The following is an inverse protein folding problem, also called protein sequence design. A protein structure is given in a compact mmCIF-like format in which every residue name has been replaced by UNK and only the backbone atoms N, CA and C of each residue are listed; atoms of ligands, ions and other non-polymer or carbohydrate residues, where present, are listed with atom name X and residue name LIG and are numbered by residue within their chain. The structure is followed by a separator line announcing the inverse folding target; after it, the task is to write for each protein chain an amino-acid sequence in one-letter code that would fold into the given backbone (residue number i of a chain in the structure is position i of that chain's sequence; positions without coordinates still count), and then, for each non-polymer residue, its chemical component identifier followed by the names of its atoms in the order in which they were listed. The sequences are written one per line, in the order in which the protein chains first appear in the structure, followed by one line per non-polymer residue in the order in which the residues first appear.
data_IF_673165797604
#
_entry.id   IF_673165797604
#
_cell.length_a   1.000
_cell.length_b   1.000
_cell.length_c   1.000
_cell.angle_alpha   90.00
_cell.angle_beta   90.00
_cell.angle_gamma   90.00
#
_symmetry.space_group_name_H-M   'P 1'
#
loop_
_entity.id
_entity.type
_entity.pdbx_description
1 polymer ?
#
# COMPACT_ATOMS: atom_id res chain seq x y z
N UNK A 1 47.17 -9.51 40.96
CA UNK A 1 46.79 -8.27 40.43
C UNK A 1 48.31 -7.44 39.94
N UNK A 2 48.26 -7.21 39.02
CA UNK A 2 46.88 -6.68 37.53
C UNK A 2 47.85 -6.78 36.35
N UNK A 3 47.70 -7.46 35.63
CA UNK A 3 48.71 -7.31 34.40
C UNK A 3 48.01 -6.27 33.14
N UNK A 4 49.41 -5.39 32.92
CA UNK A 4 49.12 -4.22 31.79
C UNK A 4 50.22 -4.61 30.88
N UNK A 5 49.34 -5.18 29.40
CA UNK A 5 48.98 -3.80 28.44
C UNK A 5 50.40 -4.38 27.36
N UNK A 6 49.83 -4.51 26.37
CA UNK A 6 50.63 -5.31 25.22
C UNK A 6 49.63 -4.26 24.25
N UNK A 7 50.33 -3.30 23.63
CA UNK A 7 50.51 -2.45 22.48
C UNK A 7 51.36 -2.76 21.33
N UNK A 8 50.58 -3.55 20.38
CA UNK A 8 51.56 -3.70 19.12
C UNK A 8 50.97 -3.34 17.46
N UNK A 9 51.42 -1.97 17.31
CA UNK A 9 51.33 -1.62 16.23
C UNK A 9 52.14 -1.66 15.69
N UNK A 10 52.09 -2.64 14.06
CA UNK A 10 53.33 -2.15 12.91
C UNK A 10 52.29 -2.68 11.76
N UNK A 11 52.60 -2.04 10.45
CA UNK A 11 53.65 -1.32 9.40
C UNK A 11 52.90 -1.17 8.39
N UNK A 12 53.43 0.03 8.27
CA UNK A 12 53.56 0.74 6.51
C UNK A 12 54.27 0.14 5.53
N UNK A 13 53.68 0.37 4.65
CA UNK A 13 54.08 -0.01 2.85
C UNK A 13 53.03 -0.43 2.19
N UNK A 14 53.20 0.21 0.46
CA UNK A 14 53.25 1.26 0.10
C UNK A 14 52.68 1.42 -1.28
N UNK A 15 52.00 2.06 -2.15
CA UNK A 15 51.42 2.32 -2.90
C UNK A 15 51.77 1.15 -4.36
N UNK A 16 50.99 1.08 -5.13
CA UNK A 16 50.91 1.66 -7.04
C UNK A 16 49.58 1.01 -7.49
N UNK A 17 49.16 1.96 -8.57
CA UNK A 17 48.41 1.71 -9.32
C UNK A 17 46.91 1.00 -9.75
N UNK A 18 45.94 1.27 -9.58
CA UNK A 18 45.25 1.57 -10.70
C UNK A 18 44.50 2.27 -10.84
N UNK A 19 44.43 3.40 -12.16
CA UNK A 19 44.22 4.38 -12.59
C UNK A 19 42.67 3.52 -13.77
N UNK A 20 41.31 3.14 -12.83
CA UNK A 20 40.24 2.91 -13.90
C UNK A 20 39.77 4.25 -13.59
N UNK A 21 38.99 4.97 -14.99
CA UNK A 21 38.66 5.96 -15.55
C UNK A 21 37.36 5.37 -15.13
N UNK A 22 36.62 6.27 -13.94
CA UNK A 22 35.59 6.12 -13.67
C UNK A 22 34.40 6.37 -14.96
N UNK A 23 34.03 5.01 -15.62
CA UNK A 23 33.05 5.15 -16.38
C UNK A 23 31.59 5.48 -15.17
N UNK A 24 31.68 6.30 -15.54
CA UNK A 24 30.47 7.01 -14.44
C UNK A 24 29.05 6.53 -14.23
N UNK A 25 29.44 5.12 -13.62
CA UNK A 25 27.92 4.19 -13.98
C UNK A 25 26.73 5.00 -13.85
N UNK A 26 25.97 4.43 -14.97
CA UNK A 26 24.80 5.45 -15.09
C UNK A 26 23.94 5.09 -13.37
N UNK A 27 23.10 6.28 -12.95
CA UNK A 27 22.66 6.32 -11.38
C UNK A 27 21.65 4.92 -11.46
N UNK A 28 21.43 4.24 -10.89
CA UNK A 28 20.76 3.15 -10.80
C UNK A 28 19.23 3.30 -11.24
N UNK A 29 18.75 4.56 -10.85
CA UNK A 29 17.36 5.68 -11.54
C UNK A 29 17.16 5.42 -12.76
N UNK A 30 18.10 5.38 -13.54
CA UNK A 30 18.16 5.69 -15.10
C UNK A 30 17.68 4.20 -15.67
N UNK A 31 18.16 3.29 -15.00
CA UNK A 31 17.69 1.94 -15.53
C UNK A 31 16.10 1.65 -14.94
N UNK A 32 15.59 1.91 -14.09
CA UNK A 32 14.33 1.61 -13.64
C UNK A 32 13.40 2.93 -14.45
N UNK A 33 14.00 3.93 -14.70
CA UNK A 33 12.85 4.53 -15.66
C UNK A 33 13.03 4.02 -17.24
N UNK A 34 13.98 3.53 -17.28
CA UNK A 34 14.03 2.63 -19.01
C UNK A 34 13.03 1.53 -18.71
N UNK A 35 13.15 0.69 -17.97
CA UNK A 35 12.17 -0.22 -17.25
C UNK A 35 10.84 -0.06 -17.22
N UNK A 36 10.25 1.19 -16.72
CA UNK A 36 8.98 1.85 -16.43
C UNK A 36 8.90 2.12 -18.03
N UNK A 37 8.99 3.02 -18.74
CA UNK A 37 8.52 3.19 -20.02
C UNK A 37 9.05 2.01 -20.93
N UNK A 38 9.52 0.75 -20.88
CA UNK A 38 9.10 -0.56 -21.20
C UNK A 38 7.63 -1.41 -20.47
N UNK A 39 7.32 -1.08 -19.24
CA UNK A 39 6.17 -1.61 -18.82
C UNK A 39 5.19 -1.12 -19.61
N UNK A 40 5.18 0.32 -19.75
CA UNK A 40 4.57 1.40 -20.12
C UNK A 40 4.15 0.58 -21.66
N UNK A 41 4.77 0.78 -22.89
CA UNK A 41 4.76 0.01 -24.07
C UNK A 41 4.53 -1.20 -23.67
N UNK A 42 4.34 -1.86 -23.04
CA UNK A 42 4.24 -3.33 -22.72
C UNK A 42 2.48 -3.34 -22.69
N UNK A 43 1.82 -2.26 -21.65
CA UNK A 43 0.87 -2.33 -21.24
C UNK A 43 -0.38 -1.54 -22.29
N UNK A 44 0.07 -0.80 -23.09
CA UNK A 44 -0.46 -0.49 -24.44
C UNK A 44 -0.22 -1.48 -25.32
N UNK A 45 0.43 -2.63 -25.52
CA UNK A 45 0.35 -3.20 -26.46
C UNK A 45 -0.22 -4.71 -26.08
N UNK A 46 -0.67 -4.77 -24.73
CA UNK A 46 -1.10 -5.55 -24.09
C UNK A 46 -3.12 -4.90 -24.36
N UNK A 47 -3.40 -3.74 -25.08
CA UNK A 47 -4.70 -3.13 -24.35
C UNK A 47 -5.23 -3.12 -23.04
N UNK A 48 -3.85 -3.21 -22.30
CA UNK A 48 -4.13 -2.91 -20.32
C UNK A 48 -4.34 -1.29 -20.23
N UNK A 49 -3.88 -0.36 -20.84
CA UNK A 49 -3.98 1.09 -20.71
C UNK A 49 -3.81 1.91 -21.95
N UNK A 50 -4.95 2.85 -22.05
CA UNK A 50 -4.83 3.46 -23.56
C UNK A 50 -3.84 4.48 -23.90
N UNK A 51 -3.70 4.91 -24.46
CA UNK A 51 -2.82 6.46 -24.94
C UNK A 51 -2.74 7.20 -24.02
N UNK A 52 -4.02 7.75 -23.56
CA UNK A 52 -4.05 8.66 -22.87
C UNK A 52 -3.38 8.83 -21.20
N UNK A 53 -3.70 7.59 -20.60
CA UNK A 53 -2.47 6.82 -19.53
C UNK A 53 -1.56 6.57 -19.68
N UNK A 54 -0.78 6.02 -21.05
CA UNK A 54 0.39 6.07 -21.36
C UNK A 54 1.19 7.34 -21.24
N UNK A 55 0.64 7.93 -21.61
CA UNK A 55 0.74 9.78 -22.05
C UNK A 55 1.15 10.29 -20.58
N UNK A 56 0.32 10.20 -19.84
CA UNK A 56 0.36 10.50 -18.26
C UNK A 56 1.01 9.53 -17.54
N UNK A 57 1.56 8.48 -17.51
CA UNK A 57 1.92 7.97 -16.77
C UNK A 57 3.76 7.92 -17.16
N UNK A 58 4.04 8.38 -18.41
CA UNK A 58 5.46 8.80 -19.20
C UNK A 58 5.36 10.21 -18.69
N UNK A 59 4.91 11.26 -18.69
CA UNK A 59 4.73 12.61 -17.64
C UNK A 59 5.51 12.28 -16.45
N UNK A 60 4.56 11.95 -15.61
CA UNK A 60 4.95 11.31 -14.50
C UNK A 60 6.16 10.96 -14.17
N UNK A 61 6.82 9.85 -15.01
CA UNK A 61 8.04 9.21 -14.95
C UNK A 61 9.43 10.51 -15.23
N UNK A 62 8.91 11.31 -16.46
CA UNK A 62 9.84 12.28 -16.91
C UNK A 62 9.81 13.47 -15.91
N UNK A 63 8.89 13.86 -14.99
CA UNK A 63 9.09 14.80 -13.93
C UNK A 63 9.64 14.39 -12.66
N UNK A 64 9.73 13.37 -12.60
CA UNK A 64 10.54 12.23 -11.29
C UNK A 64 12.33 12.42 -12.14
N UNK A 65 12.33 11.89 -13.15
CA UNK A 65 13.43 12.11 -13.86
C UNK A 65 14.68 13.38 -13.52
N UNK A 66 13.29 14.64 -13.83
CA UNK A 66 14.38 15.91 -13.96
C UNK A 66 14.10 16.62 -12.44
N UNK A 67 13.34 15.72 -11.24
CA UNK A 67 13.32 16.26 -10.23
C UNK A 67 14.92 15.24 -9.22
N UNK A 68 15.02 13.96 -9.69
CA UNK A 68 15.94 13.34 -9.05
C UNK A 68 17.37 14.00 -8.83
N UNK A 69 17.83 14.29 -10.17
CA UNK A 69 18.96 14.39 -9.94
C UNK A 69 19.62 15.56 -9.10
N UNK A 70 18.56 16.71 -8.69
CA UNK A 70 18.72 17.93 -7.59
C UNK A 70 18.54 17.74 -6.19
N UNK A 71 18.06 16.41 -6.03
CA UNK A 71 17.37 16.29 -4.23
C UNK A 71 19.06 15.68 -3.95
N UNK A 72 18.66 16.36 -2.85
CA UNK A 72 20.04 15.77 -1.96
C UNK A 72 19.53 14.53 -0.75
N UNK A 73 20.32 14.03 0.12
CA UNK A 73 20.16 12.93 0.70
C UNK A 73 18.79 12.62 1.39
N UNK A 74 18.01 12.40 2.05
CA UNK A 74 16.97 11.51 2.56
C UNK A 74 16.05 11.81 1.43
N UNK A 75 15.29 13.02 0.69
CA UNK A 75 14.61 13.06 -0.54
C UNK A 75 15.58 12.35 -1.88
N UNK A 76 16.24 12.38 -1.99
CA UNK A 76 16.81 11.98 -3.34
C UNK A 76 16.61 9.72 -3.14
N UNK A 77 16.84 9.44 -1.70
CA UNK A 77 16.68 8.12 -1.34
C UNK A 77 15.24 7.57 -1.84
N UNK A 78 14.52 8.46 -0.85
CA UNK A 78 13.16 7.87 -1.02
C UNK A 78 12.25 7.67 -1.99
N UNK A 79 12.71 9.06 -3.03
CA UNK A 79 12.33 9.48 -4.31
C UNK A 79 12.81 8.37 -5.53
N UNK A 80 13.95 7.85 -5.24
CA UNK A 80 14.49 6.99 -6.02
C UNK A 80 14.01 5.34 -5.69
N UNK A 81 13.94 5.25 -4.31
CA UNK A 81 12.98 3.89 -4.23
C UNK A 81 11.51 3.60 -4.40
N UNK A 82 10.79 4.72 -4.79
CA UNK A 82 9.41 5.04 -5.44
C UNK A 82 9.97 4.46 -6.82
N UNK A 83 10.55 5.82 -7.19
CA UNK A 83 10.96 4.72 -9.34
C UNK A 83 11.10 3.01 -9.07
N UNK A 84 12.07 3.18 -8.46
CA UNK A 84 12.47 1.51 -8.24
C UNK A 84 11.08 0.20 -8.05
N UNK A 85 10.16 1.11 -7.19
CA UNK A 85 9.36 0.27 -6.82
C UNK A 85 8.21 0.18 -8.38
N UNK A 86 7.62 1.03 -9.08
CA UNK A 86 7.57 1.29 -9.89
C UNK A 86 7.92 0.93 -11.37
N UNK A 87 8.88 0.48 -11.17
CA UNK A 87 9.89 0.26 -11.74
C UNK A 87 9.46 -1.66 -11.87
N UNK A 88 9.82 -2.20 -10.40
CA UNK A 88 9.67 -3.45 -10.06
C UNK A 88 7.92 -4.30 -10.59
N UNK A 89 6.86 -3.41 -11.29
CA UNK A 89 5.81 -3.43 -11.85
C UNK A 89 5.57 -3.32 -13.23
N UNK A 90 7.26 -3.55 -13.84
CA UNK A 90 6.95 -3.41 -15.18
C UNK A 90 6.41 -3.93 -16.46
N UNK A 91 6.03 -5.47 -15.87
CA UNK A 91 5.02 -6.80 -16.37
C UNK A 91 3.59 -6.36 -16.07
N UNK A 92 2.68 -5.78 -15.27
CA UNK A 92 1.90 -5.92 -14.18
C UNK A 92 1.26 -4.36 -14.43
N UNK A 93 1.12 -3.45 -15.54
CA UNK A 93 0.80 -2.48 -14.98
C UNK A 93 -1.02 -2.58 -16.01
N UNK A 94 -1.56 -1.98 -15.52
CA UNK A 94 -3.10 -2.53 -16.35
C UNK A 94 -3.77 -0.69 -15.90
N UNK A 95 -4.92 -0.41 -16.04
CA UNK A 95 -5.00 0.99 -15.75
C UNK A 95 -5.30 1.45 -14.22
N UNK A 96 -5.69 0.37 -13.06
CA UNK A 96 -5.95 0.53 -12.00
C UNK A 96 -4.48 0.33 -11.29
N UNK A 97 -3.87 -0.45 -11.62
CA UNK A 97 -1.90 -0.31 -11.28
C UNK A 97 -1.33 0.69 -11.43
N UNK A 98 -1.27 0.71 -12.54
CA UNK A 98 -0.91 1.99 -13.31
C UNK A 98 -1.45 3.38 -12.54
N UNK A 99 -2.70 3.71 -12.52
CA UNK A 99 -2.83 4.88 -11.80
C UNK A 99 -2.86 4.89 -10.50
N UNK A 100 -2.13 3.77 -9.91
CA UNK A 100 -2.15 3.51 -8.54
C UNK A 100 -0.53 4.25 -8.26
N UNK A 101 0.04 3.16 -9.06
CA UNK A 101 1.64 3.38 -9.27
C UNK A 101 2.11 4.71 -9.29
N UNK A 102 1.46 5.76 -10.18
CA UNK A 102 1.97 6.77 -11.52
C UNK A 102 1.93 7.77 -10.49
N UNK A 103 0.01 7.68 -10.06
CA UNK A 103 -0.34 9.08 -8.64
C UNK A 103 0.70 9.12 -7.76
N UNK A 104 1.36 8.12 -7.48
CA UNK A 104 2.02 7.65 -5.95
C UNK A 104 3.35 8.19 -6.34
N UNK A 105 3.62 7.96 -7.98
CA UNK A 105 4.93 8.63 -8.01
C UNK A 105 5.01 9.95 -8.36
N UNK A 106 3.91 10.76 -8.77
CA UNK A 106 3.77 12.02 -8.99
C UNK A 106 3.69 12.79 -7.94
N UNK A 107 2.82 12.50 -6.79
CA UNK A 107 2.72 12.88 -5.12
C UNK A 107 4.57 12.90 -5.02
N UNK A 108 4.73 11.75 -4.58
CA UNK A 108 6.37 11.36 -3.90
C UNK A 108 7.27 13.00 -5.14
N UNK A 109 7.41 12.86 -6.26
CA UNK A 109 8.53 14.20 -6.94
C UNK A 109 7.50 15.07 -6.98
N UNK A 110 6.08 15.76 -6.57
CA UNK A 110 6.08 16.47 -6.10
C UNK A 110 6.05 17.64 -4.85
N UNK A 111 6.27 16.36 -3.65
CA UNK A 111 6.27 16.17 -2.25
C UNK A 111 8.03 16.87 -2.41
N UNK A 112 8.75 15.90 -2.38
CA UNK A 112 10.35 15.59 -2.34
C UNK A 112 10.98 17.12 -3.06
N UNK A 113 10.16 17.68 -4.15
CA UNK A 113 11.11 18.45 -5.36
C UNK A 113 10.96 20.06 -4.17
N UNK A 114 9.94 20.29 -2.89
CA UNK A 114 9.74 21.17 -2.10
C UNK A 114 9.67 20.98 -0.95
N UNK A 115 10.06 19.47 -0.29
CA UNK A 115 9.94 19.31 0.86
C UNK A 115 10.75 18.32 1.44
N UNK A 116 11.04 18.35 2.79
CA UNK A 116 11.46 17.15 3.27
C UNK A 116 10.85 15.62 3.93
N UNK A 117 11.60 14.74 4.18
CA UNK A 117 10.80 13.60 4.95
C UNK A 117 9.80 14.31 5.85
N UNK A 118 8.62 13.39 6.02
CA UNK A 118 7.70 13.03 7.34
C UNK A 118 8.12 12.09 8.26
N UNK A 119 7.44 12.27 9.23
CA UNK A 119 8.07 10.82 10.59
C UNK A 119 6.95 10.08 9.92
N UNK A 120 7.72 9.12 9.90
CA UNK A 120 7.01 7.33 9.57
C UNK A 120 5.16 7.64 10.15
N UNK A 121 4.14 6.98 9.50
CA UNK A 121 2.97 6.88 9.31
C UNK A 121 2.64 7.74 9.65
N UNK A 122 3.11 9.20 9.31
CA UNK A 122 2.35 10.67 9.07
C UNK A 122 1.20 10.60 7.39
N UNK A 123 0.45 10.64 7.38
CA UNK A 123 -0.42 10.67 6.29
C UNK A 123 -0.72 11.98 5.78
N UNK A 124 -0.56 12.30 4.12
CA UNK A 124 -0.98 13.47 3.67
C UNK A 124 -1.73 13.25 2.66
N UNK A 125 -2.52 13.87 2.01
CA UNK A 125 -3.72 14.26 1.77
C UNK A 125 -3.20 14.51 0.05
N UNK A 126 -3.01 14.15 -0.74
CA UNK A 126 -3.21 14.58 -2.20
C UNK A 126 -4.41 15.40 -2.72
N UNK A 127 -4.59 16.82 -2.73
CA UNK A 127 -5.90 17.28 -3.35
C UNK A 127 -6.12 16.95 -4.93
N UNK A 128 -5.31 16.84 -5.50
CA UNK A 128 -6.03 16.75 -6.76
C UNK A 128 -6.97 15.53 -6.94
N UNK A 129 -6.49 14.51 -6.23
CA UNK A 129 -7.53 12.96 -6.26
C UNK A 129 -7.79 12.92 -4.69
N UNK A 130 -8.15 13.29 -3.99
CA UNK A 130 -8.46 13.13 -2.46
C UNK A 130 -7.53 12.06 -1.84
N UNK A 131 -6.51 10.82 -2.55
CA UNK A 131 -5.71 10.04 -1.82
C UNK A 131 -4.87 10.35 -0.57
N UNK A 132 -4.83 9.71 0.78
CA UNK A 132 -4.31 9.89 1.57
C UNK A 132 -2.74 8.90 1.31
N UNK A 133 -1.90 9.68 1.16
CA UNK A 133 -0.32 8.60 1.16
C UNK A 133 -0.10 8.67 2.40
N UNK A 134 0.93 7.27 3.02
CA UNK A 134 1.51 7.45 3.95
C UNK A 134 2.94 7.53 4.12
N UNK A 135 3.69 8.33 4.58
CA UNK A 135 4.91 8.29 5.22
C UNK A 135 6.00 7.22 5.62
N UNK A 136 6.64 6.46 4.77
CA UNK A 136 7.58 5.37 4.96
C UNK A 136 8.85 6.00 5.14
N UNK A 137 9.71 5.81 5.73
CA UNK A 137 11.17 5.70 5.93
C UNK A 137 12.18 5.30 4.61
N UNK A 138 12.48 5.60 3.76
CA UNK A 138 13.52 5.28 2.67
C UNK A 138 12.74 4.61 1.64
N UNK A 139 11.46 4.83 1.52
CA UNK A 139 10.53 4.67 0.70
C UNK A 139 9.43 5.45 0.01
N UNK A 140 9.69 7.03 0.53
CA UNK A 140 8.89 7.78 0.82
C UNK A 140 7.33 7.41 1.03
N UNK A 141 6.24 8.39 0.09
CA UNK A 141 4.94 8.05 0.50
C UNK A 141 4.73 7.21 -0.10
N UNK A 142 3.71 5.99 0.56
CA UNK A 142 3.35 5.02 -0.10
C UNK A 142 1.59 5.06 -0.24
N UNK A 143 0.79 4.41 -0.84
CA UNK A 143 -0.55 4.46 -1.22
C UNK A 143 -0.76 3.37 -0.62
N UNK A 144 -2.07 3.47 0.65
CA UNK A 144 -1.94 2.74 1.79
C UNK A 144 -3.95 2.45 1.96
N UNK A 145 -3.92 1.36 1.52
CA UNK A 145 -5.77 0.90 1.42
C UNK A 145 -6.31 1.12 2.72
N UNK A 146 -5.86 0.34 3.68
CA UNK A 146 -6.62 0.47 5.10
C UNK A 146 -6.32 2.45 5.55
N UNK A 147 -5.71 2.75 5.58
CA UNK A 147 -5.80 4.47 5.96
C UNK A 147 -6.86 5.31 5.07
N UNK A 148 -6.96 5.06 3.55
CA UNK A 148 -7.99 5.47 2.75
C UNK A 148 -9.50 5.05 3.24
N UNK A 149 -9.45 3.74 3.69
CA UNK A 149 -11.01 3.47 3.92
C UNK A 149 -11.48 3.93 5.45
N UNK A 150 -10.20 4.05 6.23
CA UNK A 150 -10.44 4.57 7.57
C UNK A 150 -10.61 5.97 7.55
N UNK A 151 -10.22 6.63 6.50
CA UNK A 151 -10.54 8.08 5.81
C UNK A 151 -12.01 7.87 5.30
N UNK A 152 -12.26 7.51 4.41
CA UNK A 152 -13.45 7.13 4.06
C UNK A 152 -14.84 6.75 4.91
N UNK A 153 -14.37 6.02 5.78
CA UNK A 153 -15.36 5.82 7.17
C UNK A 153 -15.40 7.06 7.80
N UNK A 154 -14.10 7.85 8.14
CA UNK A 154 -14.30 8.95 8.79
C UNK A 154 -15.37 10.19 8.46
N UNK A 155 -15.18 10.10 7.18
CA UNK A 155 -15.78 11.43 5.96
C UNK A 155 -17.57 10.70 6.29
N UNK A 156 -17.36 9.67 5.96
CA UNK A 156 -19.03 8.67 5.97
C UNK A 156 -19.97 9.10 7.53
N UNK A 157 -18.98 9.07 8.45
CA UNK A 157 -19.62 9.47 9.95
C UNK A 157 -20.21 10.65 10.41
N UNK A 158 -18.75 11.43 10.03
CA UNK A 158 -18.99 13.47 9.17
C UNK A 158 -20.10 13.84 8.32
N UNK A 159 -20.73 13.02 7.86
CA UNK A 159 -21.81 12.97 6.65
C UNK A 159 -21.02 14.26 5.42
N UNK A 160 -19.81 14.20 5.38
CA UNK A 160 -19.22 14.87 4.73
C UNK A 160 -19.62 14.36 3.19
N UNK A 161 -20.26 14.48 2.53
CA UNK A 161 -20.75 13.87 0.89
C UNK A 161 -19.49 14.25 0.08
N UNK A 162 -19.29 15.33 -0.33
CA UNK A 162 -18.03 15.68 -1.12
C UNK A 162 -17.02 14.91 -1.19
N UNK A 163 -16.58 14.94 0.15
CA UNK A 163 -14.94 14.13 0.18
C UNK A 163 -15.28 12.50 0.91
N UNK A 164 -16.31 12.55 1.05
CA UNK A 164 -16.65 10.40 1.25
C UNK A 164 -16.95 10.31 -0.88
N UNK A 165 -17.48 10.95 -1.64
CA UNK A 165 -17.51 10.63 -2.63
C UNK A 165 -16.09 10.92 -3.74
N UNK A 166 -15.61 12.41 -3.62
CA UNK A 166 -14.46 12.07 -3.84
C UNK A 166 -12.65 10.79 -3.68
N UNK A 167 -13.34 10.55 -2.19
CA UNK A 167 -12.22 9.77 -2.05
C UNK A 167 -12.43 8.29 -2.16
N UNK A 168 -14.17 7.74 -2.10
CA UNK A 168 -14.71 6.99 -3.21
C UNK A 168 -14.40 6.23 -4.48
N UNK A 169 -14.56 7.50 -4.97
CA UNK A 169 -14.71 7.24 -6.66
C UNK A 169 -12.94 7.10 -6.83
N UNK A 170 -12.12 8.25 -6.33
CA UNK A 170 -10.57 7.54 -6.25
C UNK A 170 -10.28 6.51 -5.78
N UNK A 171 -10.53 5.60 -5.31
CA UNK A 171 -10.17 4.49 -4.57
C UNK A 171 -10.81 3.39 -5.61
N UNK A 172 -12.08 3.74 -6.08
CA UNK A 172 -12.87 2.61 -7.43
C UNK A 172 -12.08 2.37 -8.65
N UNK A 173 -11.38 3.55 -8.82
CA UNK A 173 -10.66 3.94 -9.88
C UNK A 173 -8.83 3.22 -9.67
N UNK A 174 -8.87 2.76 -8.58
CA UNK A 174 -7.80 1.90 -8.05
C UNK A 174 -8.38 0.49 -7.31
N UNK A 175 -8.86 0.06 -7.96
CA UNK A 175 -9.91 -1.11 -7.60
C UNK A 175 -8.98 -2.13 -8.72
N UNK A 176 -8.54 -3.29 -7.94
CA UNK A 176 -8.26 -4.64 -9.22
C UNK A 176 -9.36 -5.62 -8.39
N UNK A 177 -9.03 -7.05 -9.56
CA UNK A 177 -9.54 -7.93 -9.70
C UNK A 177 -9.26 -8.91 -8.89
N UNK A 178 -9.11 -9.55 -7.64
CA UNK A 178 -8.88 -10.94 -6.60
C UNK A 178 -9.91 -11.64 -6.89
N UNK A 179 -9.79 -12.49 -6.54
CA UNK A 179 -10.75 -13.91 -6.07
C UNK A 179 -11.93 -13.51 -6.77
N UNK A 180 -12.09 -13.41 -7.96
CA UNK A 180 -13.71 -12.85 -8.03
C UNK A 180 -14.38 -11.79 -7.42
N UNK A 181 -13.48 -11.09 -6.50
CA UNK A 181 -14.05 -9.59 -5.65
C UNK A 181 -13.41 -8.53 -6.28
N UNK A 182 -13.06 -7.29 -5.74
CA UNK A 182 -12.67 -6.00 -5.65
C UNK A 182 -11.79 -6.06 -4.62
N UNK A 183 -10.66 -5.74 -5.30
CA UNK A 183 -9.34 -5.64 -3.94
C UNK A 183 -8.68 -4.44 -3.92
N UNK A 184 -8.29 -3.83 -3.31
CA UNK A 184 -6.51 -2.81 -2.99
C UNK A 184 -5.23 -3.39 -2.66
N UNK A 185 -4.62 -3.22 -3.27
CA UNK A 185 -3.17 -3.71 -3.67
C UNK A 185 -1.87 -2.89 -2.23
N UNK A 186 -1.63 -3.29 -1.45
CA UNK A 186 -0.10 -2.42 -1.17
C UNK A 186 1.13 -3.05 -2.32
N UNK A 187 1.33 -1.67 -2.51
CA UNK A 187 2.65 -1.41 -3.47
C UNK A 187 4.44 -1.68 -3.33
N UNK A 188 4.25 -2.16 -1.88
CA UNK A 188 5.56 -1.63 -1.60
C UNK A 188 5.96 -3.07 -0.45
N UNK A 189 7.00 -3.50 0.15
CA UNK A 189 7.18 -4.42 0.84
C UNK A 189 7.61 -4.38 2.17
N UNK A 190 7.03 -5.31 2.77
CA UNK A 190 6.61 -4.86 4.11
C UNK A 190 7.04 -6.25 4.54
N UNK A 191 7.36 -6.67 5.96
CA UNK A 191 7.49 -7.59 6.69
C UNK A 191 7.77 -9.32 6.20
N UNK A 192 8.83 -9.25 5.10
CA UNK A 192 9.51 -9.98 4.21
C UNK A 192 8.27 -10.35 2.99
N UNK A 193 7.13 -9.56 3.30
CA UNK A 193 6.33 -9.81 1.94
C UNK A 193 6.24 -9.41 0.28
N UNK A 194 6.21 -9.65 -0.61
CA UNK A 194 6.49 -9.17 -2.05
C UNK A 194 5.19 -8.21 -2.20
N UNK A 195 5.34 -7.24 -2.79
CA UNK A 195 4.25 -6.49 -3.38
C UNK A 195 3.81 -7.22 -5.16
N UNK A 196 2.87 -6.95 -5.43
CA UNK A 196 1.19 -6.07 -4.65
C UNK A 196 0.98 -7.77 -4.01
N UNK A 197 0.39 -7.21 -2.76
CA UNK A 197 -0.24 -7.79 -1.85
C UNK A 197 -1.21 -7.01 -0.82
N UNK A 198 -2.32 -7.89 -0.39
CA UNK A 198 -3.45 -7.36 -0.08
C UNK A 198 -3.80 -7.96 1.99
N UNK A 199 -4.60 -6.68 2.30
CA UNK A 199 -4.67 -6.71 4.02
C UNK A 199 -6.14 -7.61 4.16
N UNK A 200 -6.33 -8.37 4.87
CA UNK A 200 -7.58 -9.38 4.94
C UNK A 200 -8.32 -7.89 6.18
N UNK A 201 -8.12 -7.12 6.96
CA UNK A 201 -8.33 -5.88 7.64
C UNK A 201 -8.44 -4.83 6.82
N UNK A 202 -7.79 -4.67 5.76
CA UNK A 202 -8.18 -3.63 4.73
C UNK A 202 -9.01 -4.03 3.74
N UNK A 203 -9.58 -4.88 3.63
CA UNK A 203 -10.26 -5.17 2.50
C UNK A 203 -11.72 -5.34 3.60
N UNK A 204 -12.06 -5.60 4.54
CA UNK A 204 -13.05 -5.72 5.77
C UNK A 204 -13.44 -4.16 5.90
N UNK A 205 -12.27 -3.40 6.27
CA UNK A 205 -13.07 -1.97 6.09
C UNK A 205 -13.36 -0.72 4.92
N UNK A 206 -12.24 -1.77 3.64
CA UNK A 206 -13.34 -1.71 2.79
C UNK A 206 -14.63 -1.59 2.19
N UNK A 207 -15.32 -2.85 2.49
CA UNK A 207 -16.54 -3.14 2.36
C UNK A 207 -17.27 -2.22 3.31
N UNK A 208 -17.17 -2.43 4.55
CA UNK A 208 -17.73 -1.26 5.21
C UNK A 208 -17.85 0.20 5.18
N UNK A 209 -16.60 1.00 4.91
CA UNK A 209 -16.64 2.16 4.10
C UNK A 209 -17.37 2.49 2.66
N UNK A 210 -17.22 1.67 1.83
CA UNK A 210 -17.88 1.43 0.36
C UNK A 210 -19.97 1.72 0.63
N UNK A 211 -20.23 0.93 1.71
CA UNK A 211 -21.21 0.11 1.84
C UNK A 211 -21.95 1.90 2.15
N UNK A 212 -21.42 2.16 3.44
CA UNK A 212 -21.41 3.06 4.47
C UNK A 212 -21.49 4.64 3.53
N UNK A 213 -20.22 4.60 2.57
CA UNK A 213 -20.46 5.78 1.36
C UNK A 213 -22.15 5.54 0.30
N UNK A 214 -21.83 4.25 -0.32
CA UNK A 214 -23.11 4.10 -1.13
C UNK A 214 -24.58 4.57 -0.37
N UNK A 215 -24.75 4.12 0.92
CA UNK A 215 -26.05 4.71 1.88
C UNK A 215 -25.69 5.81 2.28
N UNK A 216 -24.53 7.13 2.31
CA UNK A 216 -24.77 8.41 2.69
C UNK A 216 -25.16 8.62 1.37
N UNK A 217 -24.65 8.70 0.52
CA UNK A 217 -25.03 9.35 -0.99
C UNK A 217 -26.11 8.96 -2.06
N UNK A 218 -26.80 7.91 -1.25
CA UNK A 218 -27.41 7.21 -2.36
C UNK A 218 -26.94 6.57 -3.45
N UNK A 219 -25.88 6.20 -4.07
CA UNK A 219 -25.30 5.59 -4.77
C UNK A 219 -25.37 4.25 -4.78
N UNK A 220 -25.94 3.52 -5.57
CA UNK A 220 -26.42 1.93 -5.72
C UNK A 220 -24.42 1.18 -6.20
N UNK A 221 -23.86 2.19 -6.78
CA UNK A 221 -22.44 1.37 -7.14
C UNK A 221 -21.91 1.38 -6.02
N UNK A 222 -21.66 2.31 -5.35
CA UNK A 222 -21.01 2.14 -4.25
C UNK A 222 -21.42 0.96 -3.23
N UNK A 223 -22.74 0.31 -3.41
CA UNK A 223 -23.04 -0.81 -2.18
C UNK A 223 -22.95 -1.95 -3.33
N UNK A 224 -22.99 -2.06 -4.46
CA UNK A 224 -22.81 -2.64 -5.34
C UNK A 224 -21.06 -3.48 -5.28
N UNK A 225 -20.08 -2.16 -5.12
CA UNK A 225 -18.53 -2.34 -5.23
C UNK A 225 -18.50 -2.78 -3.78
N UNK A 226 -18.90 -2.62 -2.62
CA UNK A 226 -19.18 -2.72 -1.55
C UNK A 226 -19.00 -4.29 -1.31
N UNK A 227 -20.05 -4.90 -1.86
CA UNK A 227 -20.47 -6.64 -2.07
C UNK A 227 -19.20 -7.17 -2.78
N UNK A 228 -18.90 -6.95 -3.91
CA UNK A 228 -17.29 -7.50 -4.65
C UNK A 228 -16.55 -7.30 -4.10
N UNK A 229 -15.89 -6.33 -3.01
CA UNK A 229 -14.92 -6.27 -2.51
C UNK A 229 -15.60 -7.39 -1.32
N UNK A 230 -16.19 -7.79 -0.36
CA UNK A 230 -16.59 -8.76 0.45
C UNK A 230 -16.11 -9.93 -0.08
N UNK A 231 -16.73 -10.60 -1.31
CA UNK A 231 -16.12 -11.30 -1.89
C UNK A 231 -14.55 -11.83 -1.93
N UNK A 232 -13.99 -10.90 -1.74
CA UNK A 232 -12.54 -11.32 -1.72
C UNK A 232 -12.44 -11.69 -0.05
N UNK A 233 -12.94 -10.94 0.70
CA UNK A 233 -12.82 -11.80 2.48
C UNK A 233 -12.79 -12.82 2.39
N UNK A 234 -13.29 -13.67 2.28
CA UNK A 234 -13.36 -15.17 2.76
C UNK A 234 -11.82 -15.77 2.37
N UNK A 235 -11.47 -15.37 1.25
CA UNK A 235 -10.13 -16.17 0.80
C UNK A 235 -8.80 -15.50 1.23
N UNK A 236 -9.04 -14.69 2.45
CA UNK A 236 -8.03 -14.10 3.45
C UNK A 236 -8.12 -14.66 4.81
N UNK A 237 -9.04 -15.76 5.01
CA UNK A 237 -8.95 -16.16 6.09
C UNK A 237 -7.98 -17.74 6.04
N UNK A 238 -7.34 -18.01 7.28
CA UNK A 238 -7.30 -19.19 7.11
C UNK A 238 -7.95 -19.60 8.51
N UNK A 239 -7.27 -21.43 9.05
CA UNK A 239 -7.77 -21.99 10.31
C UNK A 239 -6.79 -21.96 11.07
N UNK A 240 -7.05 -21.67 12.21
CA UNK A 240 -6.53 -21.69 13.78
C UNK A 240 -7.96 -22.81 14.49
N UNK A 241 -7.40 -23.20 15.18
CA UNK A 241 -8.22 -24.16 16.37
C UNK A 241 -9.35 -23.52 17.00
N UNK A 242 -9.51 -22.69 16.92
CA UNK A 242 -11.15 -22.11 17.56
C UNK A 242 -12.06 -21.44 16.42
N UNK A 243 -11.73 -21.69 14.64
CA UNK A 243 -12.08 -21.31 13.69
C UNK A 243 -11.94 -20.92 12.53
N UNK A 244 -12.21 -19.66 12.06
CA UNK A 244 -11.42 -18.80 10.61
C UNK A 244 -10.83 -17.58 11.87
N UNK A 245 -9.48 -17.55 10.92
CA UNK A 245 -9.08 -16.17 11.36
C UNK A 245 -8.17 -15.48 10.28
N UNK A 246 -8.66 -14.07 10.37
CA UNK A 246 -8.47 -13.20 9.21
C UNK A 246 -6.83 -12.84 9.23
N UNK A 247 -6.28 -13.52 7.98
CA UNK A 247 -4.45 -12.77 7.58
C UNK A 247 -4.83 -11.48 7.27
N UNK A 248 -3.97 -10.75 8.56
CA UNK A 248 -3.60 -9.47 8.92
C UNK A 248 -3.24 -9.38 7.00
N UNK A 249 -1.88 -9.94 6.56
CA UNK A 249 -1.43 -9.51 5.58
C UNK A 249 -1.67 -11.16 4.82
N UNK A 250 -2.22 -10.79 3.75
CA UNK A 250 -2.04 -12.19 2.67
C UNK A 250 -1.26 -12.92 2.71
N UNK A 251 0.01 -12.70 2.96
CA UNK A 251 1.16 -13.54 2.69
C UNK A 251 1.86 -14.10 3.76
N UNK A 252 1.21 -13.76 4.80
CA UNK A 252 1.64 -14.30 6.22
C UNK A 252 0.34 -14.62 6.72
N UNK A 253 0.72 -15.81 7.91
CA UNK A 253 -0.19 -16.62 8.65
C UNK A 253 0.09 -16.22 10.29
N UNK A 254 0.69 -15.31 10.11
CA UNK A 254 0.38 -14.90 11.80
C UNK A 254 -0.59 -14.33 12.34
N UNK A 255 -0.86 -14.51 13.60
CA UNK A 255 -2.07 -14.53 13.86
C UNK A 255 -2.09 -12.94 14.95
N UNK A 256 -2.97 -12.25 14.29
CA UNK A 256 -2.91 -10.36 15.13
C UNK A 256 -4.18 -10.75 15.58
N UNK A 257 -4.06 -10.18 16.16
CA UNK A 257 -5.06 -9.87 17.26
C UNK A 257 -6.07 -8.87 16.75
N UNK A 258 -5.88 -7.37 17.14
CA UNK A 258 -6.46 -6.01 16.11
C UNK A 258 -6.75 -6.72 15.21
N UNK A 259 -6.50 -7.23 14.00
CA UNK A 259 -6.46 -7.31 12.88
C UNK A 259 -7.90 -8.13 12.39
N UNK A 260 -8.22 -9.47 13.74
CA UNK A 260 -9.34 -10.41 13.85
C UNK A 260 -10.48 -9.26 14.37
N UNK A 261 -10.36 -8.26 15.69
CA UNK A 261 -11.11 -7.41 16.30
C UNK A 261 -11.97 -6.53 14.80
N UNK A 262 -10.98 -5.91 14.37
CA UNK A 262 -11.53 -5.21 13.30
C UNK A 262 -11.92 -5.51 12.37
N UNK A 263 -11.89 -6.43 11.92
CA UNK A 263 -12.46 -7.59 10.83
C UNK A 263 -13.61 -7.87 11.14
N UNK A 264 -14.10 -8.30 12.60
CA UNK A 264 -15.50 -8.30 12.99
C UNK A 264 -16.21 -7.25 12.79
N UNK A 265 -15.82 -6.00 13.53
CA UNK A 265 -16.53 -5.06 13.51
C UNK A 265 -16.79 -4.30 11.96
N UNK A 266 -16.25 -3.95 11.38
CA UNK A 266 -16.15 -3.70 10.23
C UNK A 266 -17.02 -4.69 8.87
N UNK A 267 -17.08 -6.05 9.27
CA UNK A 267 -18.44 -7.07 8.59
C UNK A 267 -19.43 -6.69 9.18
N UNK A 268 -19.38 -6.32 10.46
CA UNK A 268 -20.76 -6.34 11.37
C UNK A 268 -21.53 -5.17 10.71
N UNK A 269 -20.78 -4.02 10.64
CA UNK A 269 -21.25 -2.93 9.94
C UNK A 269 -21.66 -3.06 8.69
N UNK A 270 -20.89 -3.76 8.18
CA UNK A 270 -21.10 -4.11 6.77
C UNK A 270 -22.56 -4.74 6.07
N UNK A 271 -22.69 -5.62 7.05
CA UNK A 271 -23.98 -7.02 7.05
C UNK A 271 -25.16 -6.20 7.69
N UNK A 272 -24.90 -5.37 8.71
CA UNK A 272 -25.99 -4.47 8.87
C UNK A 272 -26.87 -3.26 7.92
N UNK A 273 -25.85 -2.98 6.99
CA UNK A 273 -26.06 -1.97 5.97
C UNK A 273 -26.54 -2.74 4.85
N UNK A 274 -26.02 -3.76 4.56
CA UNK A 274 -26.21 -4.58 3.00
C UNK A 274 -27.34 -5.81 3.37
N UNK A 275 -27.48 -6.12 4.67
CA UNK A 275 -28.16 -7.62 4.44
C UNK A 275 -27.69 -8.59 4.36
N UNK A 276 -26.44 -8.70 4.07
CA UNK A 276 -25.44 -9.68 3.06
C UNK A 276 -25.40 -10.68 4.51
N UNK A 277 -26.22 -12.18 4.65
CA UNK A 277 -25.88 -13.58 5.20
C UNK A 277 -24.80 -14.06 5.60
N UNK A 278 -24.27 -13.97 4.11
CA UNK A 278 -22.55 -14.62 4.47
C UNK A 278 -21.61 -13.68 4.93
N UNK A 279 -22.32 -12.80 5.20
CA UNK A 279 -21.14 -11.66 5.95
C UNK A 279 -21.44 -11.46 7.50
N UNK A 280 -23.01 -11.51 7.76
CA UNK A 280 -23.18 -12.11 8.63
C UNK A 280 -22.86 -13.57 9.34
N UNK A 281 -22.63 -14.49 8.83
CA UNK A 281 -22.22 -15.79 9.37
C UNK A 281 -20.74 -15.61 9.69
N UNK A 282 -19.77 -14.82 8.87
CA UNK A 282 -18.33 -14.72 8.65
C UNK A 282 -18.00 -14.10 9.94
N UNK A 283 -18.46 -13.22 9.95
CA UNK A 283 -18.45 -12.48 11.12
C UNK A 283 -18.81 -13.05 12.68
N UNK A 284 -19.70 -14.08 12.51
CA UNK A 284 -19.96 -14.41 14.07
C UNK A 284 -19.19 -15.76 14.12
N UNK A 285 -18.82 -16.57 13.15
CA UNK A 285 -17.66 -17.81 13.32
C UNK A 285 -16.35 -16.89 13.14
N UNK A 286 -16.04 -15.52 13.27
CA UNK A 286 -14.66 -14.77 13.22
C UNK A 286 -14.90 -14.16 14.90
N UNK A 287 -15.86 -14.05 15.11
CA UNK A 287 -15.62 -13.44 16.55
C UNK A 287 -16.28 -15.12 17.71
N UNK A 288 -16.59 -16.16 17.15
CA UNK A 288 -16.29 -17.15 18.05
C UNK A 288 -14.82 -17.06 18.31
N UNK A 289 -14.36 -17.45 16.98
CA UNK A 289 -12.66 -17.57 16.59
C UNK A 289 -11.96 -16.69 17.95
N UNK A 290 -12.22 -15.56 17.73
CA UNK A 290 -11.21 -14.47 18.54
C UNK A 290 -11.78 -14.59 19.59
N UNK A 291 -12.90 -15.12 20.68
CA UNK A 291 -13.17 -15.56 21.94
C UNK A 291 -12.28 -16.46 22.49
N UNK A 292 -12.49 -17.47 21.56
CA UNK A 292 -11.50 -18.80 21.92
C UNK A 292 -9.97 -18.82 22.04
N UNK A 293 -9.54 -17.88 20.93
CA UNK A 293 -7.79 -17.67 21.10
C UNK A 293 -7.95 -16.44 22.15
N UNK A 294 -8.74 -15.49 23.01
CA UNK A 294 -8.52 -14.64 23.45
C UNK A 294 -7.39 -15.05 24.29
N UNK A 295 -7.48 -15.96 25.42
CA UNK A 295 -6.67 -16.36 26.29
C UNK A 295 -5.20 -16.20 26.17
N UNK A 296 -4.56 -16.55 24.65
CA UNK A 296 -3.55 -16.68 24.21
C UNK A 296 -2.63 -15.31 24.46
N UNK A 297 -3.61 -14.55 24.24
CA UNK A 297 -3.08 -12.94 23.76
C UNK A 297 -2.90 -12.08 25.34
N UNK A 298 -3.52 -12.58 26.43
CA UNK A 298 -3.23 -12.06 27.32
C UNK A 298 -1.73 -12.68 28.43
N UNK A 299 -1.04 -12.09 28.19
CA UNK A 299 -0.26 -12.47 29.68
C UNK A 299 0.25 -12.14 30.59
N UNK A 300 -0.91 -11.84 31.36
CA UNK A 300 -1.61 -11.24 32.67
C UNK A 300 -0.67 -10.20 32.86
N UNK A 301 0.03 -9.30 31.64
CA UNK A 301 -0.05 -7.68 31.96
C UNK A 301 -0.59 -7.04 31.00
N UNK A 302 -0.02 -7.65 29.79
CA UNK A 302 -0.28 -6.40 28.42
C UNK A 302 -0.91 -7.87 27.61
N UNK A 303 -1.49 -7.59 26.08
CA UNK A 303 -1.49 -8.61 24.91
C UNK A 303 -0.44 -7.30 23.76
#
# INVERSE_FOLDING_TARGET
MGRRGVCLAAGLALAAMFLWGSASAKPPWATDLALINKGIDRAVSLNRIDSTEAAEFRSDASAAANVLPKLPSSRYRNLSAVVHQVAGFWKGYDSPRGLTLFAMLAFNTRWFASHWDQKAGKDVVDSSDGIWYRAFPGIGFQFHPLENFGKLNNFVAQKNTTRADQLAQSLLNRSVVRSGGLAWEYYFRFEGGRPPWISGMAQAVAAQALSGAGMLLADPSLTSASQRVYKTVPSLTRSVQAGPWIRLYAFNNETVLNAQLQTIVSLQDYATRTGDPAATNLAGRLQTAAVGMLPRFDTGYWS
#
